data_IF_252272598405
#
_entry.id   IF_252272598405
#
_cell.length_a   1.000
_cell.length_b   1.000
_cell.length_c   1.000
_cell.angle_alpha   90.00
_cell.angle_beta   90.00
_cell.angle_gamma   90.00
#
_symmetry.space_group_name_H-M   'P 1'
#
loop_
_entity.id
_entity.type
_entity.pdbx_description
1 polymer ?
#
# COMPACT_ATOMS: atom_id res chain seq x y z
N UNK A 1 36.26 -32.53 -22.79
CA UNK A 1 35.71 -31.24 -22.44
C UNK A 1 34.47 -31.80 -23.49
N UNK A 2 33.30 -31.16 -22.81
CA UNK A 2 32.39 -30.53 -21.59
C UNK A 2 32.14 -31.48 -20.69
N UNK A 3 32.14 -30.55 -19.50
CA UNK A 3 31.18 -31.43 -18.21
C UNK A 3 30.50 -30.30 -18.31
N UNK A 4 29.09 -30.73 -18.27
CA UNK A 4 28.01 -30.22 -18.12
C UNK A 4 27.52 -30.22 -16.65
N UNK A 5 27.21 -28.96 -15.78
CA UNK A 5 27.19 -28.65 -14.81
C UNK A 5 25.15 -29.00 -14.35
N UNK A 6 25.73 -29.95 -13.00
CA UNK A 6 24.27 -30.51 -12.34
C UNK A 6 23.47 -29.52 -11.31
N UNK A 7 23.74 -28.19 -11.65
CA UNK A 7 23.08 -26.91 -11.32
C UNK A 7 21.40 -27.00 -12.23
N UNK A 8 20.43 -27.46 -11.40
CA UNK A 8 19.10 -27.17 -11.89
C UNK A 8 18.83 -25.82 -12.29
N UNK A 9 18.21 -25.86 -13.84
CA UNK A 9 17.91 -24.61 -14.59
C UNK A 9 16.63 -24.48 -14.53
N UNK A 10 16.38 -23.84 -13.27
CA UNK A 10 14.70 -23.66 -12.51
C UNK A 10 13.96 -22.94 -13.84
N UNK A 11 13.66 -23.41 -13.94
CA UNK A 11 12.04 -23.22 -15.03
C UNK A 11 11.10 -21.94 -14.11
N UNK A 12 11.95 -20.95 -14.43
CA UNK A 12 10.73 -20.10 -14.16
C UNK A 12 9.71 -19.76 -15.14
N UNK A 13 8.49 -20.29 -14.96
CA UNK A 13 7.71 -19.92 -15.61
C UNK A 13 7.37 -18.43 -15.56
N UNK A 14 7.79 -17.77 -16.28
CA UNK A 14 7.76 -15.85 -16.65
C UNK A 14 5.69 -15.94 -16.92
N UNK A 15 5.05 -15.84 -15.43
CA UNK A 15 3.55 -15.57 -15.45
C UNK A 15 3.14 -14.01 -15.45
N UNK A 16 4.48 -13.29 -16.11
CA UNK A 16 3.91 -12.13 -16.45
C UNK A 16 2.81 -11.49 -17.32
N UNK A 17 1.71 -11.49 -17.04
CA UNK A 17 0.65 -10.23 -17.75
C UNK A 17 0.04 -10.53 -18.98
N UNK A 18 -0.57 -11.64 -19.55
CA UNK A 18 -1.33 -11.02 -20.20
C UNK A 18 -2.62 -10.65 -20.97
N UNK A 19 -2.33 -9.24 -20.61
CA UNK A 19 -3.38 -8.43 -20.73
C UNK A 19 -3.11 -7.81 -21.81
N UNK A 20 -2.07 -7.84 -22.41
CA UNK A 20 -1.89 -6.55 -23.69
C UNK A 20 -1.39 -7.26 -25.00
N UNK A 21 -2.07 -8.54 -25.16
CA UNK A 21 -1.64 -8.80 -26.49
C UNK A 21 -2.89 -9.86 -27.24
N UNK A 22 -4.40 -9.15 -27.34
CA UNK A 22 -4.98 -10.06 -28.31
C UNK A 22 -4.72 -9.74 -29.54
N UNK A 23 -3.99 -10.63 -29.85
CA UNK A 23 -4.12 -11.47 -31.43
C UNK A 23 -3.96 -12.52 -31.91
N UNK A 24 -4.95 -13.36 -32.21
CA UNK A 24 -5.54 -14.29 -32.85
C UNK A 24 -4.25 -15.29 -33.32
N UNK A 25 -4.31 -16.70 -32.77
CA UNK A 25 -4.07 -17.98 -33.26
C UNK A 25 -4.20 -18.89 -32.48
N UNK A 26 -5.13 -19.77 -32.77
CA UNK A 26 -5.62 -21.01 -32.31
C UNK A 26 -4.94 -22.12 -32.37
N UNK A 27 -4.73 -22.47 -31.03
CA UNK A 27 -4.09 -24.38 -31.60
C UNK A 27 -5.13 -25.55 -30.36
N UNK A 28 -5.42 -26.21 -31.54
CA UNK A 28 -6.10 -27.22 -30.91
C UNK A 28 -5.19 -28.63 -29.91
N UNK A 29 -5.77 -29.32 -28.78
CA UNK A 29 -5.71 -30.29 -28.95
C UNK A 29 -4.43 -30.79 -27.70
N UNK A 30 -4.54 -31.57 -27.04
CA UNK A 30 -5.22 -32.51 -26.69
C UNK A 30 -5.11 -33.61 -25.61
N UNK A 31 -5.66 -34.28 -24.74
CA UNK A 31 -5.25 -35.07 -23.99
C UNK A 31 -4.96 -36.30 -24.58
N UNK A 32 -3.40 -37.43 -24.30
CA UNK A 32 -3.90 -39.01 -23.73
C UNK A 32 -2.52 -39.14 -22.93
N UNK A 33 -2.77 -40.19 -22.51
CA UNK A 33 -2.02 -41.35 -21.80
C UNK A 33 -0.64 -41.56 -22.02
N UNK A 34 -0.01 -42.09 -20.24
CA UNK A 34 0.48 -43.28 -19.83
C UNK A 34 1.16 -44.12 -20.78
N UNK A 35 2.29 -44.14 -20.66
CA UNK A 35 3.10 -45.29 -20.65
C UNK A 35 4.18 -45.56 -19.78
N UNK A 36 3.75 -46.88 -19.30
CA UNK A 36 4.66 -47.96 -18.49
C UNK A 36 6.33 -48.16 -18.95
N UNK A 37 6.92 -48.34 -18.41
CA UNK A 37 8.07 -48.61 -18.12
C UNK A 37 8.20 -49.62 -17.08
N UNK A 38 7.87 -51.22 -17.27
CA UNK A 38 8.48 -51.96 -15.92
C UNK A 38 10.43 -51.85 -15.89
N UNK A 39 11.01 -51.64 -14.99
CA UNK A 39 12.15 -52.18 -14.73
C UNK A 39 12.40 -52.93 -13.82
N UNK A 40 12.71 -54.28 -13.94
CA UNK A 40 12.76 -54.57 -12.74
C UNK A 40 14.41 -54.88 -12.18
N UNK A 41 14.16 -54.36 -11.18
CA UNK A 41 15.77 -54.66 -10.70
C UNK A 41 15.38 -55.10 -8.66
N UNK A 42 16.02 -55.87 -8.36
CA UNK A 42 15.55 -56.44 -6.91
C UNK A 42 16.53 -55.53 -6.20
N UNK A 43 16.02 -55.20 -4.86
CA UNK A 43 16.64 -54.76 -3.79
C UNK A 43 15.31 -54.37 -2.61
N UNK A 44 15.21 -55.20 -1.52
CA UNK A 44 14.09 -55.41 -0.77
C UNK A 44 14.41 -53.64 0.00
N UNK A 45 13.95 -53.04 -0.12
CA UNK A 45 13.94 -51.62 0.44
C UNK A 45 12.85 -52.03 1.79
N UNK A 46 13.39 -51.79 3.12
CA UNK A 46 12.88 -51.83 4.15
C UNK A 46 12.20 -50.51 4.57
N UNK A 47 11.22 -50.37 4.38
CA UNK A 47 10.60 -48.82 4.46
C UNK A 47 9.71 -49.03 5.98
N UNK A 48 10.19 -48.23 6.75
CA UNK A 48 9.57 -47.98 7.96
C UNK A 48 8.27 -47.49 7.86
N UNK A 49 6.67 -47.44 8.08
CA UNK A 49 6.07 -46.53 8.00
C UNK A 49 6.03 -45.82 9.00
N UNK A 50 6.61 -44.86 9.02
CA UNK A 50 6.55 -43.39 9.79
C UNK A 50 5.37 -42.60 9.67
N UNK A 51 4.21 -43.45 10.74
CA UNK A 51 2.99 -42.67 10.91
C UNK A 51 3.29 -41.56 11.19
N UNK A 52 2.15 -40.88 9.96
CA UNK A 52 2.17 -39.53 10.12
C UNK A 52 1.19 -39.65 11.03
N UNK A 53 1.21 -38.59 11.91
CA UNK A 53 0.07 -37.59 13.18
C UNK A 53 -1.00 -37.25 11.99
N UNK A 54 -2.14 -37.22 12.06
CA UNK A 54 -3.29 -36.96 11.40
C UNK A 54 -3.20 -35.63 11.82
N UNK A 55 -2.59 -34.11 11.08
CA UNK A 55 -3.71 -33.08 10.86
C UNK A 55 -4.89 -32.55 10.97
N UNK A 56 -5.04 -32.25 12.30
CA UNK A 56 -6.53 -31.93 12.46
C UNK A 56 -7.45 -31.11 10.87
N UNK A 57 -7.99 -31.91 10.45
CA UNK A 57 -8.67 -31.25 9.32
C UNK A 57 -9.87 -29.80 9.97
N UNK A 58 -9.03 -29.02 10.18
CA UNK A 58 -9.93 -27.82 10.23
C UNK A 58 -11.08 -27.71 9.22
N UNK A 59 -12.25 -27.44 9.42
CA UNK A 59 -13.58 -27.96 8.76
C UNK A 59 -13.86 -26.42 7.64
N UNK A 60 -14.55 -26.95 7.01
CA UNK A 60 -14.70 -25.22 5.40
C UNK A 60 -14.88 -24.33 6.52
N UNK A 61 -14.42 -23.20 6.86
CA UNK A 61 -14.75 -21.64 7.13
C UNK A 61 -15.39 -21.56 5.95
N UNK A 62 -16.90 -20.83 7.13
CA UNK A 62 -18.02 -20.33 6.27
C UNK A 62 -17.37 -18.98 5.49
N UNK A 63 -17.40 -19.72 3.91
CA UNK A 63 -17.05 -17.74 3.11
C UNK A 63 -18.08 -16.92 3.42
N UNK A 64 -17.26 -15.79 4.29
CA UNK A 64 -17.88 -14.49 4.54
C UNK A 64 -17.89 -13.68 2.76
N UNK A 65 -18.55 -13.31 2.60
CA UNK A 65 -18.78 -12.43 1.60
C UNK A 65 -18.71 -11.00 2.04
N UNK A 66 -18.09 -10.53 1.56
CA UNK A 66 -18.08 -8.61 2.14
C UNK A 66 -19.08 -8.42 0.42
N UNK A 67 -20.22 -7.60 1.44
CA UNK A 67 -21.18 -6.91 0.84
C UNK A 67 -20.98 -5.47 0.48
N UNK A 68 -19.85 -4.95 0.73
CA UNK A 68 -19.39 -3.85 -0.04
C UNK A 68 -18.73 -3.98 -0.97
N UNK A 69 -18.02 -4.76 -1.37
CA UNK A 69 -16.75 -5.59 -2.79
C UNK A 69 -17.62 -6.59 -3.25
N UNK A 70 -18.03 -7.35 -2.64
CA UNK A 70 -18.84 -8.88 -3.45
C UNK A 70 -17.66 -9.69 -3.32
N UNK A 71 -16.52 -9.51 -2.58
CA UNK A 71 -15.22 -10.23 -2.72
C UNK A 71 -15.59 -11.53 -1.53
N UNK A 72 -14.86 -12.73 -1.45
CA UNK A 72 -14.84 -13.92 -0.41
C UNK A 72 -13.91 -13.28 0.25
N UNK A 73 -13.84 -12.98 1.52
CA UNK A 73 -12.78 -12.92 2.54
C UNK A 73 -12.33 -14.06 3.35
N UNK A 74 -11.26 -14.62 2.55
CA UNK A 74 -10.66 -15.78 3.12
C UNK A 74 -9.81 -15.07 4.29
N UNK A 75 -10.15 -16.19 5.68
CA UNK A 75 -9.51 -15.95 6.80
C UNK A 75 -11.02 -14.20 7.22
N UNK A 76 -12.45 -14.44 7.08
CA UNK A 76 -12.96 -14.21 8.10
C UNK A 76 -12.38 -14.59 9.76
N UNK A 77 -11.77 -14.43 10.68
CA UNK A 77 -11.43 -13.92 12.09
C UNK A 77 -12.38 -13.07 12.66
N UNK A 78 -12.42 -12.91 13.93
CA UNK A 78 -12.48 -11.96 15.00
C UNK A 78 -11.95 -10.84 14.40
N UNK A 79 -11.20 -10.90 14.04
CA UNK A 79 -10.65 -9.26 13.57
C UNK A 79 -11.49 -8.86 12.30
N UNK A 80 -11.92 -9.20 11.33
CA UNK A 80 -12.46 -9.02 10.34
C UNK A 80 -13.99 -8.45 10.96
N UNK A 81 -14.71 -8.96 11.79
CA UNK A 81 -15.98 -8.48 12.18
C UNK A 81 -15.95 -7.09 13.08
N UNK A 82 -14.92 -6.92 13.98
CA UNK A 82 -14.57 -5.88 14.80
C UNK A 82 -13.85 -4.38 13.51
N UNK A 83 -13.27 -5.11 12.74
CA UNK A 83 -13.37 -3.78 11.30
C UNK A 83 -14.35 -3.34 11.04
N UNK A 84 -15.38 -4.46 10.52
CA UNK A 84 -16.90 -4.11 9.74
C UNK A 84 -17.34 -3.36 10.43
N UNK A 85 -17.49 -3.76 12.27
CA UNK A 85 -18.16 -3.06 12.96
C UNK A 85 -17.76 -1.36 12.77
N UNK A 86 -16.60 -1.39 12.78
CA UNK A 86 -15.47 0.15 13.11
C UNK A 86 -15.52 1.00 11.72
N UNK A 87 -15.94 0.25 10.41
CA UNK A 87 -16.03 1.12 9.61
C UNK A 87 -18.03 1.77 9.46
N UNK A 88 -18.82 0.61 10.21
CA UNK A 88 -20.12 1.46 10.57
C UNK A 88 -20.46 2.40 11.41
N UNK A 89 -19.45 2.31 12.42
CA UNK A 89 -19.74 3.10 13.38
C UNK A 89 -18.91 4.67 12.72
N UNK A 90 -17.63 4.38 11.90
CA UNK A 90 -17.18 5.75 11.43
C UNK A 90 -18.18 6.27 10.55
N UNK A 91 -18.71 5.66 9.82
CA UNK A 91 -19.76 6.08 9.16
C UNK A 91 -20.84 6.91 9.75
N UNK A 92 -21.54 6.24 11.05
CA UNK A 92 -22.59 6.46 11.79
C UNK A 92 -22.29 8.07 12.36
N UNK A 93 -21.03 7.69 12.81
CA UNK A 93 -20.17 9.16 13.40
C UNK A 93 -19.85 10.30 12.36
N UNK A 94 -20.14 10.23 11.15
CA UNK A 94 -19.60 11.04 9.73
C UNK A 94 -20.98 11.33 9.25
N UNK A 95 -21.94 10.75 9.71
CA UNK A 95 -23.71 10.78 9.20
C UNK A 95 -23.92 12.15 10.69
N UNK A 96 -23.72 11.86 11.75
CA UNK A 96 -24.05 12.26 13.06
C UNK A 96 -23.12 13.78 13.12
N UNK A 97 -22.36 13.89 12.73
CA UNK A 97 -21.62 15.32 12.81
C UNK A 97 -21.96 16.05 11.39
N UNK A 98 -22.11 15.46 10.51
CA UNK A 98 -23.22 16.42 9.48
C UNK A 98 -24.56 17.03 9.31
N UNK A 99 -25.47 15.85 10.52
CA UNK A 99 -26.63 16.44 11.23
C UNK A 99 -25.81 17.59 12.13
N UNK A 100 -25.56 17.51 13.29
CA UNK A 100 -25.03 18.22 14.16
C UNK A 100 -24.63 19.93 14.02
N UNK A 101 -23.38 19.45 12.58
CA UNK A 101 -23.14 21.20 11.92
C UNK A 101 -24.26 21.52 11.20
N UNK A 102 -25.42 20.74 10.88
CA UNK A 102 -26.51 21.54 9.98
C UNK A 102 -27.47 22.00 10.81
N UNK A 103 -27.66 21.73 12.19
CA UNK A 103 -28.21 21.43 13.31
C UNK A 103 -28.09 22.88 14.06
N UNK A 104 -26.69 23.21 14.01
CA UNK A 104 -26.18 23.95 14.83
C UNK A 104 -25.98 25.64 13.86
N UNK A 105 -26.54 25.77 12.24
CA UNK A 105 -26.70 26.68 11.42
C UNK A 105 -28.14 27.12 11.54
N UNK A 106 -28.92 26.57 12.54
CA UNK A 106 -30.37 26.76 12.47
C UNK A 106 -30.65 27.89 13.84
N UNK A 107 -29.92 27.79 14.46
CA UNK A 107 -29.99 28.49 16.09
C UNK A 107 -29.14 29.21 16.43
N UNK A 108 -28.79 30.38 16.50
CA UNK A 108 -28.61 31.21 18.16
C UNK A 108 -27.90 32.24 17.43
N UNK A 109 -28.83 33.83 17.20
CA UNK A 109 -28.35 34.67 17.49
C UNK A 109 -28.18 34.99 19.01
N UNK A 110 -26.64 35.90 19.36
CA UNK A 110 -26.47 36.83 20.78
C UNK A 110 -25.78 36.59 21.07
N UNK A 111 -24.18 37.29 21.06
CA UNK A 111 -23.55 38.26 22.45
C UNK A 111 -22.69 36.87 23.14
N UNK A 112 -21.42 37.32 22.64
CA UNK A 112 -20.12 37.95 23.83
C UNK A 112 -20.25 37.35 25.15
N UNK A 113 -18.82 36.73 25.19
CA UNK A 113 -17.85 37.51 26.17
C UNK A 113 -16.49 36.57 26.34
N UNK A 114 -15.28 37.57 26.14
CA UNK A 114 -14.02 37.19 26.89
C UNK A 114 -13.51 35.14 27.51
N UNK A 115 -11.85 35.53 26.66
CA UNK A 115 -10.99 34.75 26.97
C UNK A 115 -10.37 34.74 28.74
N UNK A 116 -9.27 33.73 29.24
CA UNK A 116 -8.65 33.34 28.88
C UNK A 116 -8.44 31.64 28.98
N UNK A 117 -7.16 31.09 28.75
CA UNK A 117 -5.93 31.19 28.34
C UNK A 117 -5.22 29.69 28.13
N UNK A 118 -4.08 29.13 27.58
CA UNK A 118 -3.42 28.43 28.00
C UNK A 118 -3.03 26.83 27.61
N UNK A 119 -2.27 25.98 27.07
CA UNK A 119 -1.42 25.68 26.10
C UNK A 119 -1.24 24.39 25.86
N UNK A 120 -0.43 24.37 24.39
CA UNK A 120 -0.09 23.12 24.26
C UNK A 120 -0.28 21.83 23.57
N UNK A 121 -0.25 22.12 22.10
CA UNK A 121 0.53 20.67 21.33
C UNK A 121 -0.70 20.27 20.31
N UNK A 122 -0.68 20.25 19.66
CA UNK A 122 -1.06 19.64 17.67
C UNK A 122 -1.61 20.46 16.89
N UNK A 123 0.01 20.07 15.82
CA UNK A 123 -0.10 20.55 14.64
C UNK A 123 -1.48 19.83 13.82
N UNK A 124 -2.33 19.87 13.62
CA UNK A 124 -3.39 19.83 12.76
C UNK A 124 -4.45 21.22 12.42
N UNK A 125 -3.83 21.29 10.84
CA UNK A 125 -4.94 22.26 10.25
C UNK A 125 -4.49 22.35 8.78
N UNK A 126 -4.36 21.58 7.66
CA UNK A 126 -5.10 21.56 6.55
C UNK A 126 -5.48 20.66 5.69
N UNK A 127 -6.53 20.69 6.18
CA UNK A 127 -7.50 19.85 5.68
C UNK A 127 -8.90 21.49 5.36
N UNK A 128 -8.27 22.00 4.25
CA UNK A 128 -9.43 22.99 3.36
C UNK A 128 -9.51 22.36 2.28
N UNK A 129 -10.53 21.95 1.84
CA UNK A 129 -11.41 21.55 0.90
C UNK A 129 -11.80 23.03 0.35
N UNK A 130 -11.13 22.87 -1.13
CA UNK A 130 -11.40 23.89 -2.28
C UNK A 130 -12.65 24.13 -2.50
N UNK A 131 -12.96 25.62 -2.22
CA UNK A 131 -14.83 26.47 -2.56
C UNK A 131 -13.75 27.13 -3.56
N UNK A 132 -12.99 27.73 -3.74
CA UNK A 132 -12.31 28.64 -4.37
C UNK A 132 -12.15 29.19 -6.14
N UNK A 133 -12.18 27.91 -6.36
CA UNK A 133 -12.32 28.00 -8.25
C UNK A 133 -12.94 28.93 -8.26
N UNK A 134 -14.24 28.97 -8.01
CA UNK A 134 -15.68 29.77 -8.36
C UNK A 134 -15.73 31.27 -7.47
N UNK A 135 -15.29 31.44 -6.45
CA UNK A 135 -14.75 32.53 -6.12
C UNK A 135 -13.97 32.96 -6.95
N UNK A 136 -12.70 32.69 -6.66
CA UNK A 136 -11.74 33.75 -7.51
C UNK A 136 -11.96 34.40 -9.02
N UNK A 137 -12.47 33.87 -9.84
CA UNK A 137 -13.29 33.70 -11.26
C UNK A 137 -14.77 34.68 -10.47
N UNK A 138 -14.98 34.87 -9.41
CA UNK A 138 -16.59 35.56 -8.76
C UNK A 138 -15.78 37.14 -8.87
N UNK A 139 -14.73 37.22 -8.09
CA UNK A 139 -13.72 38.36 -7.82
C UNK A 139 -13.07 38.85 -9.08
N UNK A 140 -12.69 38.44 -9.84
CA UNK A 140 -12.11 38.76 -11.08
C UNK A 140 -13.53 39.45 -12.02
N UNK A 141 -14.28 39.10 -12.01
CA UNK A 141 -15.56 39.26 -12.68
C UNK A 141 -15.80 40.26 -11.76
N UNK A 142 -16.12 40.70 -10.70
CA UNK A 142 -16.21 42.10 -9.92
C UNK A 142 -15.07 42.68 -9.99
N UNK A 143 -14.12 42.56 -10.00
CA UNK A 143 -13.07 43.40 -10.58
C UNK A 143 -13.33 44.30 -11.52
N UNK A 144 -13.56 43.45 -12.68
CA UNK A 144 -13.38 43.99 -14.27
C UNK A 144 -14.77 44.82 -14.38
N UNK A 145 -15.94 44.37 -13.65
CA UNK A 145 -17.25 45.01 -13.37
C UNK A 145 -16.86 46.21 -13.01
N UNK A 146 -16.20 46.79 -11.97
CA UNK A 146 -16.07 47.68 -11.21
C UNK A 146 -15.31 48.42 -11.73
N UNK A 147 -14.30 47.99 -12.80
CA UNK A 147 -13.41 49.41 -13.79
C UNK A 147 -14.61 49.45 -15.02
N UNK A 148 -15.76 49.29 -15.16
CA UNK A 148 -16.45 49.31 -15.91
C UNK A 148 -16.87 50.33 -15.62
N UNK A 149 -18.05 50.00 -14.35
CA UNK A 149 -18.71 51.50 -13.63
C UNK A 149 -17.82 52.40 -13.44
N UNK A 150 -16.49 52.41 -13.65
CA UNK A 150 -15.49 53.45 -13.36
C UNK A 150 -15.23 54.15 -14.57
N UNK A 151 -15.25 53.18 -15.61
CA UNK A 151 -14.72 54.12 -16.83
C UNK A 151 -16.40 54.77 -17.86
N UNK A 152 -17.14 54.10 -17.33
CA UNK A 152 -18.83 54.79 -17.60
C UNK A 152 -18.55 56.22 -16.78
N UNK A 153 -18.42 56.10 -16.03
CA UNK A 153 -18.34 57.54 -14.72
C UNK A 153 -17.38 58.41 -15.25
N UNK A 154 -16.30 57.86 -15.79
CA UNK A 154 -15.57 59.05 -16.21
C UNK A 154 -15.65 59.55 -17.98
N UNK A 155 -16.28 58.47 -18.58
CA UNK A 155 -16.75 58.91 -19.80
C UNK A 155 -17.64 60.22 -20.34
N UNK A 156 -18.67 59.89 -18.82
CA UNK A 156 -20.32 60.69 -19.31
C UNK A 156 -19.85 62.43 -18.92
N UNK A 157 -18.43 62.88 -18.56
CA UNK A 157 -17.66 64.34 -17.98
C UNK A 157 -16.85 64.75 -19.42
N UNK A 158 -16.88 64.22 -20.61
CA UNK A 158 -15.85 65.28 -21.24
C UNK A 158 -16.23 64.96 -22.83
N UNK A 159 -16.52 66.07 -23.45
CA UNK A 159 -16.71 66.34 -24.84
C UNK A 159 -15.91 65.41 -25.88
N UNK A 160 -16.94 64.54 -26.74
CA UNK A 160 -16.31 63.87 -27.56
C UNK A 160 -15.86 64.00 -28.83
N UNK A 161 -14.42 63.51 -28.80
CA UNK A 161 -13.48 63.83 -30.35
C UNK A 161 -12.51 62.74 -30.22
N UNK A 162 -12.34 62.15 -29.37
CA UNK A 162 -11.02 61.17 -29.12
C UNK A 162 -11.54 60.09 -28.24
N UNK A 163 -12.82 59.99 -27.88
CA UNK A 163 -13.26 58.94 -26.85
C UNK A 163 -13.11 57.90 -27.59
N UNK A 164 -13.16 57.61 -28.72
CA UNK A 164 -13.50 56.08 -29.96
C UNK A 164 -12.19 55.14 -29.52
N UNK A 165 -11.14 55.90 -29.56
CA UNK A 165 -10.03 55.55 -29.76
C UNK A 165 -9.39 54.84 -27.95
N UNK A 166 -9.45 55.75 -27.42
CA UNK A 166 -9.75 55.59 -25.58
C UNK A 166 -10.46 54.16 -25.68
N UNK A 167 -11.56 54.19 -25.61
CA UNK A 167 -12.37 53.02 -25.54
C UNK A 167 -12.01 51.26 -26.20
N UNK A 168 -11.30 51.92 -27.24
CA UNK A 168 -10.69 50.59 -27.71
C UNK A 168 -9.05 50.49 -27.45
N UNK A 169 -8.51 51.06 -27.01
CA UNK A 169 -7.07 51.48 -26.07
C UNK A 169 -7.57 50.14 -24.43
N UNK A 170 -8.95 50.90 -23.84
CA UNK A 170 -9.34 50.17 -22.68
C UNK A 170 -9.81 48.88 -22.83
N UNK A 171 -10.57 48.81 -23.44
CA UNK A 171 -11.10 47.48 -24.34
C UNK A 171 -9.70 46.28 -24.06
N UNK A 172 -8.97 46.90 -25.11
CA UNK A 172 -7.66 45.99 -25.27
C UNK A 172 -7.10 45.61 -23.81
N UNK A 173 -6.77 46.44 -23.29
CA UNK A 173 -6.64 46.32 -22.08
C UNK A 173 -6.97 45.00 -21.32
N UNK A 174 -8.12 45.67 -21.00
CA UNK A 174 -9.46 44.29 -20.06
C UNK A 174 -8.84 43.17 -20.89
N UNK A 175 -9.10 42.99 -21.70
CA UNK A 175 -8.89 41.83 -22.78
C UNK A 175 -7.53 40.88 -22.31
N UNK A 176 -6.38 42.08 -22.29
CA UNK A 176 -4.89 41.70 -22.18
C UNK A 176 -5.20 41.12 -20.97
N UNK A 177 -6.00 42.09 -19.57
CA UNK A 177 -5.91 41.52 -18.35
C UNK A 177 -6.49 39.98 -17.64
N UNK A 178 -7.86 40.01 -18.80
CA UNK A 178 -8.18 38.78 -18.54
C UNK A 178 -7.72 37.29 -19.04
N UNK A 179 -6.72 37.63 -20.08
CA UNK A 179 -5.95 36.82 -20.88
C UNK A 179 -4.46 36.00 -19.81
N UNK A 180 -4.38 37.30 -19.22
CA UNK A 180 -2.97 37.01 -18.24
C UNK A 180 -3.70 36.21 -16.80
N UNK A 181 -5.05 36.59 -16.24
CA UNK A 181 -5.89 35.62 -15.54
C UNK A 181 -5.76 34.17 -15.70
N UNK A 182 -6.42 34.07 -16.77
CA UNK A 182 -6.41 32.71 -16.94
C UNK A 182 -5.45 32.14 -17.26
N UNK A 183 -4.38 32.75 -17.69
CA UNK A 183 -3.18 32.01 -18.33
C UNK A 183 -1.89 31.90 -16.43
N UNK A 184 -2.66 32.59 -15.59
CA UNK A 184 -2.13 32.23 -14.40
C UNK A 184 -2.77 31.53 -13.70
N UNK A 185 -4.09 31.29 -14.43
CA UNK A 185 -5.17 30.18 -13.23
C UNK A 185 -4.90 29.51 -13.85
N UNK A 186 -4.45 28.69 -14.68
CA UNK A 186 -4.14 27.26 -15.88
C UNK A 186 -2.88 27.06 -15.16
N UNK A 187 -1.90 28.03 -15.26
CA UNK A 187 -0.52 27.77 -14.75
C UNK A 187 -0.83 27.24 -13.30
N UNK A 188 -1.25 27.95 -12.15
CA UNK A 188 -1.80 27.66 -11.29
C UNK A 188 -2.46 25.99 -10.59
N UNK A 189 -2.97 25.67 -11.40
CA UNK A 189 -3.87 24.37 -11.92
C UNK A 189 -3.36 23.53 -12.17
N UNK A 190 -2.18 23.52 -13.45
CA UNK A 190 -1.19 22.83 -13.37
C UNK A 190 -0.22 22.36 -12.56
N UNK A 191 0.38 23.50 -11.55
CA UNK A 191 0.95 23.45 -10.71
C UNK A 191 0.59 22.54 -9.41
N UNK A 192 -0.42 22.68 -9.06
CA UNK A 192 -1.36 22.08 -8.00
C UNK A 192 -1.53 20.56 -8.45
N UNK A 193 -1.46 20.17 -9.77
CA UNK A 193 -2.06 19.11 -9.67
C UNK A 193 0.25 17.84 -9.90
N UNK A 194 0.23 18.96 -10.33
CA UNK A 194 1.70 18.31 -9.84
C UNK A 194 2.43 18.13 -8.94
N UNK A 195 1.96 19.19 -7.82
CA UNK A 195 2.35 18.92 -6.24
C UNK A 195 1.60 18.13 -6.11
N UNK A 196 0.03 17.91 -6.30
CA UNK A 196 -0.56 16.89 -5.79
C UNK A 196 0.06 14.86 -6.21
N UNK A 197 0.43 15.18 -7.47
CA UNK A 197 1.22 13.75 -8.05
C UNK A 197 2.69 13.59 -7.00
N UNK A 198 3.45 14.46 -6.72
CA UNK A 198 4.74 14.36 -5.85
C UNK A 198 4.46 13.64 -4.84
N UNK A 199 3.55 14.38 -3.74
CA UNK A 199 3.22 14.08 -2.75
C UNK A 199 2.90 12.50 -3.04
N UNK A 200 1.76 12.14 -4.16
CA UNK A 200 1.15 10.65 -4.33
C UNK A 200 3.06 9.69 -4.32
N UNK A 201 3.65 9.81 -4.90
CA UNK A 201 5.14 9.15 -4.84
C UNK A 201 5.48 9.34 -3.94
N UNK A 202 6.12 10.46 -3.20
CA UNK A 202 6.77 10.80 -1.49
C UNK A 202 5.96 9.51 -0.76
N UNK A 203 5.06 9.60 -0.73
CA UNK A 203 3.72 8.51 0.06
C UNK A 203 4.03 7.29 -0.29
N UNK A 204 4.30 6.75 -1.79
CA UNK A 204 4.68 5.55 -2.05
C UNK A 204 5.91 5.07 -1.60
N UNK A 205 6.88 6.23 -1.94
CA UNK A 205 8.25 6.09 -1.69
C UNK A 205 8.65 5.79 -0.30
N UNK A 206 8.01 6.56 0.99
CA UNK A 206 8.05 6.53 2.53
C UNK A 206 7.43 4.87 2.77
N UNK A 207 6.15 4.41 2.23
CA UNK A 207 5.63 3.18 2.38
C UNK A 207 6.30 1.93 1.39
N UNK A 208 7.52 2.08 0.78
CA UNK A 208 7.87 1.10 0.02
C UNK A 208 9.47 0.99 0.97
N UNK A 209 10.35 2.39 1.14
CA UNK A 209 11.37 2.18 2.27
C UNK A 209 10.88 1.63 3.62
N UNK A 210 9.75 1.85 4.08
CA UNK A 210 9.19 1.46 5.26
C UNK A 210 8.89 -0.34 5.69
N UNK A 211 8.73 -0.81 4.35
CA UNK A 211 8.46 -2.04 3.75
C UNK A 211 9.67 -3.29 3.68
N UNK A 212 10.23 -2.43 2.89
CA UNK A 212 11.80 -3.24 2.79
C UNK A 212 12.28 -2.76 4.29
N UNK A 213 12.27 -1.87 5.03
CA UNK A 213 13.10 -1.91 6.28
C UNK A 213 12.11 -3.01 7.58
N UNK A 214 10.94 -3.15 7.44
CA UNK A 214 10.40 -4.08 7.98
C UNK A 214 10.80 -5.75 7.62
N UNK A 215 10.87 -6.72 6.02
CA UNK A 215 11.28 -7.19 5.80
C UNK A 215 12.54 -7.34 5.85
N UNK A 216 13.85 -6.63 5.89
CA UNK A 216 15.48 -6.45 6.15
C UNK A 216 15.40 -6.96 7.89
N UNK A 217 14.57 -6.45 8.69
CA UNK A 217 14.39 -6.94 10.40
C UNK A 217 13.94 -7.91 10.31
N UNK A 218 12.27 -8.80 10.05
CA UNK A 218 12.18 -9.57 9.66
C UNK A 218 12.86 -10.88 9.42
N UNK A 219 13.83 -10.78 8.60
CA UNK A 219 14.80 -11.83 7.71
C UNK A 219 15.80 -11.81 8.90
N UNK A 220 16.37 -10.48 8.93
CA UNK A 220 17.56 -10.69 10.15
C UNK A 220 17.21 -11.61 11.72
N UNK A 221 15.93 -11.26 11.78
CA UNK A 221 15.52 -11.65 13.51
C UNK A 221 15.37 -13.47 13.02
N UNK A 222 14.61 -13.48 11.86
CA UNK A 222 14.73 -15.09 11.69
C UNK A 222 15.97 -15.82 11.86
N UNK A 223 16.71 -15.29 11.01
CA UNK A 223 18.68 -15.89 10.91
C UNK A 223 19.16 -15.73 12.23
N UNK A 224 18.83 -14.82 13.02
CA UNK A 224 19.31 -14.79 14.03
C UNK A 224 18.80 -15.94 14.88
N UNK A 225 17.51 -16.53 15.08
CA UNK A 225 16.79 -17.55 15.97
C UNK A 225 17.33 -18.79 15.05
N UNK A 226 17.41 -19.05 13.85
CA UNK A 226 17.90 -20.10 12.84
C UNK A 226 19.68 -20.73 13.56
N UNK A 227 20.25 -19.70 13.79
CA UNK A 227 21.68 -19.50 14.09
C UNK A 227 21.76 -19.87 15.73
N UNK A 228 20.98 -19.74 16.96
CA UNK A 228 21.10 -19.47 17.98
C UNK A 228 20.50 -21.16 17.90
N UNK A 229 19.28 -21.81 16.98
CA UNK A 229 18.90 -23.04 16.95
C UNK A 229 20.07 -24.18 16.52
N UNK A 230 20.86 -23.72 15.56
CA UNK A 230 22.36 -24.55 15.16
C UNK A 230 23.19 -24.51 16.05
N UNK A 231 23.31 -23.28 16.62
CA UNK A 231 24.55 -23.35 18.02
C UNK A 231 23.78 -24.22 19.28
N UNK A 232 22.83 -24.23 19.52
CA UNK A 232 22.19 -25.23 20.45
C UNK A 232 22.43 -26.87 20.39
N UNK A 233 22.12 -27.00 19.10
CA UNK A 233 21.73 -28.73 18.10
C UNK A 233 22.93 -28.91 18.25
N UNK A 234 24.08 -27.90 17.62
CA UNK A 234 25.62 -28.13 17.63
C UNK A 234 26.29 -28.60 19.13
N UNK A 235 26.08 -27.72 20.41
CA UNK A 235 26.15 -28.20 21.63
C UNK A 235 25.81 -29.03 22.27
N UNK A 236 24.37 -30.05 21.72
CA UNK A 236 24.58 -31.16 22.22
C UNK A 236 25.10 -32.40 21.38
N UNK A 237 25.05 -32.20 19.89
CA UNK A 237 25.90 -33.04 19.27
C UNK A 237 27.08 -33.21 19.68
N UNK A 238 27.89 -32.10 20.33
CA UNK A 238 28.98 -32.05 20.81
C UNK A 238 29.24 -32.78 22.62
N UNK A 239 27.78 -32.34 23.67
CA UNK A 239 28.04 -33.37 24.11
C UNK A 239 28.16 -34.77 24.10
N UNK A 240 27.09 -35.36 23.54
CA UNK A 240 26.72 -36.80 22.77
C UNK A 240 27.54 -37.18 22.34
N UNK A 241 28.65 -36.72 21.63
CA UNK A 241 29.99 -36.67 21.29
C UNK A 241 30.75 -37.21 22.26
N UNK A 242 31.01 -36.30 23.04
CA UNK A 242 32.05 -36.85 24.20
C UNK A 242 31.61 -37.35 25.09
N UNK A 243 30.42 -37.98 25.50
CA UNK A 243 29.73 -39.14 26.34
C UNK A 243 29.67 -40.48 25.22
N UNK A 244 29.54 -40.72 24.32
CA UNK A 244 29.88 -41.90 23.27
C UNK A 244 31.60 -41.94 23.38
N UNK A 245 32.61 -41.28 23.14
CA UNK A 245 34.01 -41.03 23.26
C UNK A 245 34.28 -41.85 24.25
N UNK A 246 33.79 -41.54 25.66
CA UNK A 246 33.74 -41.98 27.01
C UNK A 246 33.16 -43.64 27.49
N UNK A 247 32.20 -43.19 26.83
CA UNK A 247 32.02 -45.00 27.19
C UNK A 247 32.67 -45.79 25.75
N UNK A 248 32.95 -45.51 24.73
CA UNK A 248 34.01 -46.10 23.69
C UNK A 248 35.15 -46.75 24.38
N UNK A 249 35.91 -46.27 25.46
CA UNK A 249 36.84 -45.67 26.13
C UNK A 249 36.83 -46.84 27.12
N UNK A 250 35.82 -46.48 28.25
CA UNK A 250 35.49 -47.71 28.89
C UNK A 250 35.34 -48.84 27.92
N UNK A 251 34.16 -48.94 27.33
CA UNK A 251 34.67 -50.34 26.92
C UNK A 251 36.03 -51.43 26.43
N UNK A 252 36.57 -50.25 25.87
CA UNK A 252 37.91 -50.89 25.47
C UNK A 252 39.08 -51.21 26.69
N UNK A 253 38.99 -50.37 27.62
CA UNK A 253 39.37 -50.46 28.93
C UNK A 253 38.81 -51.86 29.94
N UNK A 254 37.57 -52.39 29.40
CA UNK A 254 36.89 -53.44 29.73
C UNK A 254 37.28 -54.56 29.05
N UNK A 255 37.57 -54.33 27.75
CA UNK A 255 37.90 -55.97 26.31
C UNK A 255 38.85 -56.01 27.30
N UNK A 256 40.68 -55.02 27.45
CA UNK A 256 41.65 -55.04 27.74
C UNK A 256 41.83 -55.91 28.85
N UNK A 257 41.16 -55.90 29.95
CA UNK A 257 40.92 -56.05 31.23
C UNK A 257 40.23 -58.19 30.92
N UNK A 258 40.04 -57.89 30.09
CA UNK A 258 39.13 -59.11 29.82
C UNK A 258 40.41 -59.85 28.68
N UNK A 259 41.36 -59.53 28.40
CA UNK A 259 42.28 -60.24 27.78
C UNK A 259 41.34 -60.13 26.02
N UNK A 260 40.53 -59.50 25.79
CA UNK A 260 40.31 -59.83 24.38
C UNK A 260 40.34 -58.57 23.35
N UNK A 261 41.44 -57.96 24.16
CA UNK A 261 41.58 -56.92 23.28
C UNK A 261 43.12 -56.61 24.13
N UNK A 262 44.09 -56.80 22.98
CA UNK A 262 45.69 -56.44 23.25
C UNK A 262 45.94 -54.78 23.47
#
# INVERSE_FOLDING_TARGET
MESRSKFACLNIDDDSDEEFTNVTKGKKGGSHKTDSHKVKNGGSLIVHSVEKRPKAKRGPKAKVVDDATGLVVQDADENYAAEQKFREDLKRAMRESAQLASSQNRSSSSNSEKAPGLTAGSSAKNDQENPSNKESLSIVEKILSSIEDESRKLSAGFDRTDSKDDSMIIALYRSKLTEAIEQTLEANEKAQAAQADVEKYRMKYRKLVELFRDAELSERAKLVMDLERARTAQSDLGTQLAATQKEVEQYKSKLRSLGALK
#
